data_IF_268016391289
#
_entry.id   IF_268016391289
#
_cell.length_a   1.000
_cell.length_b   1.000
_cell.length_c   1.000
_cell.angle_alpha   90.00
_cell.angle_beta   90.00
_cell.angle_gamma   90.00
#
_symmetry.space_group_name_H-M   'P 1'
#
loop_
_entity.id
_entity.type
_entity.pdbx_description
1 polymer ?
#
# COMPACT_ATOMS: atom_id res chain seq x y z
N UNK A 1 15.61 -15.30 13.91
CA UNK A 1 16.15 -16.26 12.81
C UNK A 1 14.82 -17.17 12.29
N UNK A 2 14.20 -16.65 12.34
CA UNK A 2 12.50 -17.38 11.37
C UNK A 2 12.34 -16.09 10.52
N UNK A 3 12.46 -15.88 8.81
CA UNK A 3 12.02 -14.92 8.34
C UNK A 3 11.59 -16.09 7.21
N UNK A 4 10.24 -16.51 6.75
CA UNK A 4 10.03 -17.67 5.96
C UNK A 4 10.37 -16.41 4.92
N UNK A 5 11.45 -17.17 3.56
CA UNK A 5 11.48 -16.40 2.16
C UNK A 5 9.97 -16.28 1.86
N UNK A 6 9.36 -14.76 1.31
CA UNK A 6 8.46 -14.90 0.41
C UNK A 6 8.52 -15.68 -0.60
N UNK A 7 6.79 -16.20 -0.85
CA UNK A 7 6.39 -17.60 -1.53
C UNK A 7 6.25 -17.07 -2.81
N UNK A 8 6.44 -17.37 -4.29
CA UNK A 8 6.18 -16.67 -5.48
C UNK A 8 4.52 -16.35 -5.75
N UNK A 9 4.01 -17.23 -5.08
CA UNK A 9 2.32 -16.54 -4.89
C UNK A 9 2.42 -14.91 -4.35
N UNK A 10 3.19 -14.78 -2.85
CA UNK A 10 3.17 -13.63 -2.26
C UNK A 10 3.95 -12.96 -3.41
N UNK A 11 4.66 -12.88 -3.91
CA UNK A 11 5.53 -11.85 -4.99
C UNK A 11 4.35 -11.88 -6.04
N UNK A 12 3.68 -12.61 -6.95
CA UNK A 12 2.52 -12.27 -7.24
C UNK A 12 1.30 -11.27 -7.04
N UNK A 13 1.12 -11.69 -5.66
CA UNK A 13 0.39 -10.74 -5.36
C UNK A 13 0.47 -9.39 -4.53
N UNK A 14 1.73 -9.27 -4.56
CA UNK A 14 2.38 -7.82 -4.27
C UNK A 14 3.06 -7.59 -5.23
N UNK A 15 3.29 -8.32 -6.28
CA UNK A 15 3.03 -7.69 -8.05
C UNK A 15 2.31 -6.56 -8.61
N UNK A 16 0.86 -7.53 -8.39
CA UNK A 16 -0.71 -6.95 -8.65
C UNK A 16 -1.29 -5.73 -8.02
N UNK A 17 -1.00 -6.02 -6.37
CA UNK A 17 -1.06 -4.77 -5.11
C UNK A 17 -0.59 -3.69 -6.29
N UNK A 18 0.91 -3.26 -6.24
CA UNK A 18 1.72 -2.84 -6.31
C UNK A 18 1.67 -1.59 -7.76
N UNK A 19 0.98 -2.82 -8.87
CA UNK A 19 0.50 -1.87 -9.92
C UNK A 19 -0.84 -1.47 -10.48
N UNK A 20 -1.70 -2.54 -9.20
CA UNK A 20 -3.32 -2.29 -9.81
C UNK A 20 -4.22 -1.84 -8.57
N UNK A 21 -3.65 -1.88 -7.70
CA UNK A 21 -4.27 -2.17 -6.60
C UNK A 21 -4.76 -0.67 -5.41
N UNK A 22 -4.91 0.77 -6.67
CA UNK A 22 -5.36 2.03 -5.88
C UNK A 22 -6.32 2.71 -6.80
N UNK A 23 -6.98 1.65 -7.83
CA UNK A 23 -7.68 2.14 -8.96
C UNK A 23 -6.95 2.90 -10.29
N UNK A 24 -7.02 4.22 -10.88
CA UNK A 24 -6.33 5.09 -11.53
C UNK A 24 -5.26 5.62 -10.77
N UNK A 25 -5.03 5.64 -9.52
CA UNK A 25 -3.75 6.20 -8.73
C UNK A 25 -2.69 4.83 -8.25
N UNK A 26 -2.83 3.65 -8.69
CA UNK A 26 -1.93 2.79 -8.41
C UNK A 26 -0.04 2.97 -8.62
N UNK A 27 -0.10 3.67 -9.49
CA UNK A 27 1.26 3.89 -10.02
C UNK A 27 1.69 5.48 -8.89
N UNK A 28 0.58 6.55 -8.75
CA UNK A 28 0.99 7.39 -7.86
C UNK A 28 1.24 7.12 -6.26
N UNK A 29 0.70 5.87 -5.96
CA UNK A 29 0.81 5.28 -4.69
C UNK A 29 1.99 4.81 -4.61
N UNK A 30 2.56 4.10 -5.80
CA UNK A 30 3.72 3.17 -5.63
C UNK A 30 4.75 4.55 -5.54
N UNK A 31 4.65 5.90 -6.30
CA UNK A 31 5.89 6.59 -6.11
C UNK A 31 6.36 7.53 -4.76
N UNK A 32 4.82 7.67 -4.27
CA UNK A 32 4.39 8.88 -3.11
C UNK A 32 4.69 7.86 -1.36
N UNK A 33 4.34 6.38 -1.48
CA UNK A 33 4.53 5.45 -0.37
C UNK A 33 5.21 4.30 -0.81
N UNK A 34 5.51 3.96 -1.88
CA UNK A 34 6.88 2.95 -2.21
C UNK A 34 6.53 1.62 -1.74
N UNK A 35 4.79 1.19 -1.44
CA UNK A 35 4.32 0.14 -1.07
C UNK A 35 3.67 -0.90 -2.18
N UNK A 36 3.67 -1.94 -2.04
CA UNK A 36 2.12 -2.61 -2.50
C UNK A 36 1.19 -2.64 -1.40
N UNK A 37 -0.29 -1.83 -2.80
CA UNK A 37 -1.21 -1.52 -1.84
C UNK A 37 -2.65 -2.23 -1.89
N UNK A 38 -3.53 -2.16 -1.46
CA UNK A 38 -5.25 -2.12 -2.15
C UNK A 38 -5.78 -1.32 -1.40
N UNK A 39 -6.91 -0.38 -2.07
CA UNK A 39 -7.77 -0.03 -1.43
C UNK A 39 -9.29 -0.51 -1.77
N UNK A 40 -10.28 0.38 -1.26
CA UNK A 40 -11.60 0.13 -1.31
C UNK A 40 -12.69 1.44 -0.72
N UNK A 41 -13.48 1.43 -1.58
CA UNK A 41 -14.54 2.20 -1.37
C UNK A 41 -15.31 2.23 0.01
N UNK A 42 -15.21 1.62 0.77
CA UNK A 42 -15.31 1.72 2.69
C UNK A 42 -14.54 2.42 3.29
N UNK A 43 -13.30 3.12 2.29
CA UNK A 43 -12.09 4.04 2.95
C UNK A 43 -10.93 3.15 3.68
N UNK A 44 -11.09 2.26 3.17
CA UNK A 44 -9.94 1.05 3.83
C UNK A 44 -8.36 1.37 2.53
N UNK A 45 -7.41 0.87 3.52
CA UNK A 45 -6.05 1.00 2.14
C UNK A 45 -5.37 -0.15 3.15
N UNK A 46 -4.65 -0.98 2.61
CA UNK A 46 -3.54 -1.79 2.78
C UNK A 46 -2.27 -1.99 2.11
N UNK A 47 -0.90 -1.59 2.96
CA UNK A 47 0.13 -1.44 2.28
C UNK A 47 1.02 -2.78 3.18
N UNK A 48 1.83 -3.32 1.84
CA UNK A 48 2.30 -4.56 2.42
C UNK A 48 3.81 -3.97 2.76
N UNK A 49 4.85 -4.18 3.68
CA UNK A 49 6.03 -3.75 3.61
C UNK A 49 6.74 -5.78 3.58
N UNK A 50 7.35 -6.10 2.77
CA UNK A 50 7.60 -6.90 2.17
C UNK A 50 8.81 -7.72 3.47
N UNK A 51 8.66 -8.85 4.48
CA UNK A 51 9.21 -9.51 5.14
C UNK A 51 9.28 -9.02 6.06
N UNK A 52 8.63 -7.71 6.44
CA UNK A 52 8.77 -6.70 7.81
C UNK A 52 7.05 -6.48 8.50
N UNK A 53 6.18 -6.09 7.91
CA UNK A 53 5.37 -5.37 8.34
C UNK A 53 3.93 -5.42 7.02
N UNK A 54 2.52 -5.42 8.05
CA UNK A 54 1.39 -5.03 7.30
C UNK A 54 0.84 -3.90 7.45
N UNK A 55 0.22 -2.75 6.98
CA UNK A 55 -0.53 -1.43 7.34
C UNK A 55 -1.15 -1.72 6.98
N UNK A 56 -2.63 -1.19 7.88
CA UNK A 56 -3.99 -0.98 7.29
C UNK A 56 -3.98 0.63 7.65
N UNK A 57 -4.70 1.21 7.03
CA UNK A 57 -5.45 2.89 7.05
C UNK A 57 -7.01 2.49 6.76
N UNK A 58 -7.82 3.48 7.52
CA UNK A 58 -9.28 3.31 7.35
C UNK A 58 -9.77 5.05 7.10
N UNK A 59 -10.15 5.90 6.91
CA UNK A 59 -11.05 6.45 6.85
C UNK A 59 -12.26 7.19 5.72
N UNK A 60 -13.30 6.97 5.69
CA UNK A 60 -14.30 7.07 4.73
C UNK A 60 -14.42 8.11 3.56
N UNK A 61 -13.87 9.59 3.94
CA UNK A 61 -13.84 10.57 3.11
C UNK A 61 -12.76 9.99 1.77
N UNK A 62 -13.19 9.92 0.65
CA UNK A 62 -12.42 9.31 -0.96
C UNK A 62 -12.11 10.09 -1.66
N UNK A 63 -11.33 10.26 -2.17
CA UNK A 63 -10.18 11.33 -3.33
C UNK A 63 -11.52 11.16 -4.66
N UNK A 64 -11.36 11.49 -5.80
CA UNK A 64 -11.78 11.44 -7.28
C UNK A 64 -11.77 10.15 -7.62
N UNK A 65 -10.81 9.46 -7.17
CA UNK A 65 -10.61 7.77 -7.89
C UNK A 65 -10.93 6.75 -6.94
N UNK A 66 -11.18 6.78 -5.71
CA UNK A 66 -12.10 5.85 -4.76
C UNK A 66 -11.29 5.79 -3.34
N UNK A 67 -10.26 7.04 -3.40
CA UNK A 67 -8.92 6.13 -2.44
C UNK A 67 -9.75 7.20 -1.53
N UNK A 68 -9.26 6.60 0.14
CA UNK A 68 -8.97 7.24 1.21
C UNK A 68 -7.97 8.71 1.03
N UNK A 69 -8.70 10.00 1.54
CA UNK A 69 -7.91 11.02 1.55
C UNK A 69 -6.74 10.59 2.35
N UNK A 70 -7.07 10.89 3.50
CA UNK A 70 -6.36 10.73 5.45
C UNK A 70 -5.67 9.34 4.89
N UNK A 71 -6.53 8.41 4.48
CA UNK A 71 -5.79 7.45 4.49
C UNK A 71 -4.19 7.02 3.55
N UNK A 72 -4.64 7.77 2.31
CA UNK A 72 -2.94 7.87 1.35
C UNK A 72 -2.53 8.83 2.18
N UNK A 73 -2.66 10.46 2.65
CA UNK A 73 -1.92 10.68 2.95
C UNK A 73 -1.00 10.59 4.51
N UNK A 74 -1.84 9.89 5.32
CA UNK A 74 -1.19 8.44 6.60
C UNK A 74 -0.10 7.99 6.07
N UNK A 75 -0.20 7.42 4.84
CA UNK A 75 0.71 6.03 4.61
C UNK A 75 2.05 6.73 3.95
N UNK A 76 1.73 7.77 2.96
CA UNK A 76 2.73 8.04 2.70
C UNK A 76 3.83 9.30 3.54
N UNK A 77 3.03 9.88 4.75
CA UNK A 77 3.80 10.28 5.93
C UNK A 77 4.50 9.42 6.41
N UNK A 78 4.23 7.94 6.42
CA UNK A 78 4.35 6.71 7.64
C UNK A 78 6.01 6.29 7.06
N UNK A 79 5.38 6.01 5.62
CA UNK A 79 6.50 5.42 4.64
C UNK A 79 7.77 6.32 5.02
N UNK A 80 7.44 7.09 4.55
CA UNK A 80 8.84 8.62 4.68
C UNK A 80 9.36 8.51 5.61
N UNK A 81 8.77 8.45 7.39
CA UNK A 81 8.84 8.51 8.48
C UNK A 81 10.14 7.53 8.78
N UNK A 82 9.82 6.36 8.49
CA UNK A 82 10.17 4.81 9.33
C UNK A 82 10.89 4.31 7.41
N UNK A 83 11.27 5.11 6.32
CA UNK A 83 12.44 4.58 5.56
C UNK A 83 11.50 3.11 4.84
N UNK A 84 9.97 3.08 4.82
CA UNK A 84 9.53 2.06 4.14
C UNK A 84 9.61 2.50 2.45
N UNK A 85 10.30 1.78 1.97
CA UNK A 85 10.22 1.91 0.06
C UNK A 85 10.13 0.16 -0.18
N UNK A 86 10.24 -0.20 -1.23
CA UNK A 86 10.62 -1.15 -2.26
C UNK A 86 11.16 -0.49 -3.43
N UNK A 87 11.41 1.07 -3.85
CA UNK A 87 12.31 0.99 -4.95
C UNK A 87 13.19 2.02 -3.99
#
# INVERSE_FOLDING_TARGET
KYAWPMTRQATQVNSIMATSGLYDEAGNFAYRVGLPGKSGVGGGIVAIVPERASVCVWSPELNAAGNSLVGMAALEKLSARVDWSVF
#
